data_IF_623592665717
#
_entry.id   IF_623592665717
#
_cell.length_a   1.000
_cell.length_b   1.000
_cell.length_c   1.000
_cell.angle_alpha   90.00
_cell.angle_beta   90.00
_cell.angle_gamma   90.00
#
_symmetry.space_group_name_H-M   'P 1'
#
loop_
_entity.id
_entity.type
_entity.pdbx_description
1 polymer ?
#
# COMPACT_ATOMS: atom_id res chain seq x y z
N UNK A 1 12.43 53.44 -1.59
CA UNK A 1 12.39 51.68 -1.58
C UNK A 1 11.00 51.68 -2.26
N UNK A 2 10.62 50.96 -3.26
CA UNK A 2 9.14 50.63 -4.30
C UNK A 2 8.40 49.79 -3.30
N UNK A 3 7.77 49.81 -2.41
CA UNK A 3 7.08 48.87 -1.49
C UNK A 3 6.54 47.71 -2.69
N UNK A 4 6.59 47.66 -4.08
CA UNK A 4 5.87 46.47 -4.83
C UNK A 4 7.14 45.66 -5.07
N UNK A 5 8.28 46.19 -5.04
CA UNK A 5 9.87 45.36 -5.01
C UNK A 5 9.73 44.55 -3.76
N UNK A 6 10.05 45.11 -2.59
CA UNK A 6 9.38 44.09 -1.06
C UNK A 6 8.88 43.31 -1.05
N UNK A 7 7.39 43.20 -1.54
CA UNK A 7 6.71 42.35 -1.65
C UNK A 7 7.18 41.29 -2.59
N UNK A 8 7.64 41.63 -3.95
CA UNK A 8 7.70 40.58 -4.72
C UNK A 8 9.14 39.64 -4.94
N UNK A 9 9.71 40.29 -3.59
CA UNK A 9 10.95 39.37 -2.91
C UNK A 9 10.25 38.65 -1.82
N UNK A 10 9.82 38.90 -1.11
CA UNK A 10 9.04 38.39 0.21
C UNK A 10 7.92 36.91 -0.71
N UNK A 11 7.61 37.24 -1.38
CA UNK A 11 6.71 36.41 -2.43
C UNK A 11 7.54 35.28 -3.28
N UNK A 12 8.22 35.38 -3.74
CA UNK A 12 9.34 34.59 -3.86
C UNK A 12 10.18 33.68 -2.78
N UNK A 13 10.64 34.39 -2.26
CA UNK A 13 11.09 33.58 -1.08
C UNK A 13 10.28 32.23 -0.44
N UNK A 14 8.64 32.61 -0.48
CA UNK A 14 8.22 31.89 -0.35
C UNK A 14 7.71 30.33 -0.93
N UNK A 15 8.19 30.26 -2.47
CA UNK A 15 8.03 29.83 -3.41
C UNK A 15 9.75 28.78 -3.24
N UNK A 16 10.18 29.39 -2.87
CA UNK A 16 12.16 28.53 -2.27
C UNK A 16 11.69 27.39 -0.98
N UNK A 17 10.89 27.82 0.08
CA UNK A 17 11.13 27.49 1.44
C UNK A 17 9.88 26.10 1.13
N UNK A 18 8.91 26.01 0.15
CA UNK A 18 7.76 24.94 -0.40
C UNK A 18 8.76 22.91 -0.87
N UNK A 19 9.62 23.08 -1.11
CA UNK A 19 11.00 22.09 -1.79
C UNK A 19 11.34 21.16 -0.29
N UNK A 20 10.77 21.17 0.70
CA UNK A 20 11.03 19.85 1.24
C UNK A 20 11.49 18.42 0.53
N UNK A 21 12.74 19.00 0.03
CA UNK A 21 13.20 17.69 -1.05
C UNK A 21 13.66 16.66 0.01
N UNK A 22 12.91 15.67 0.19
CA UNK A 22 13.29 14.68 0.66
C UNK A 22 12.81 14.51 2.36
N UNK A 23 11.72 14.68 2.66
CA UNK A 23 11.25 14.08 4.33
C UNK A 23 11.97 12.58 4.49
N UNK A 24 13.18 12.52 5.32
CA UNK A 24 13.70 11.58 5.45
C UNK A 24 13.57 11.03 6.46
N UNK A 25 12.64 9.60 5.98
CA UNK A 25 11.72 8.17 6.78
C UNK A 25 12.42 8.23 8.52
N UNK A 26 11.94 8.88 9.35
CA UNK A 26 11.85 8.34 10.52
C UNK A 26 11.98 6.98 11.24
N UNK A 27 12.90 6.04 10.72
CA UNK A 27 12.93 4.85 11.11
C UNK A 27 13.11 4.13 12.65
N UNK A 28 13.66 5.30 13.42
CA UNK A 28 14.09 5.23 14.90
C UNK A 28 12.94 4.57 15.54
N UNK A 29 11.64 4.25 15.35
CA UNK A 29 10.20 3.96 16.05
C UNK A 29 10.75 2.42 16.18
N UNK A 30 10.09 1.77 17.43
CA UNK A 30 10.56 0.02 16.94
C UNK A 30 9.34 -0.56 15.94
N UNK A 31 9.98 -1.39 15.01
CA UNK A 31 9.54 -1.97 14.31
C UNK A 31 8.68 -2.91 14.90
N UNK A 32 7.51 -2.95 14.32
CA UNK A 32 6.62 -4.20 14.29
C UNK A 32 7.26 -5.20 14.29
N UNK A 33 6.21 -5.93 15.69
CA UNK A 33 6.24 -7.39 15.40
C UNK A 33 5.64 -8.19 14.79
N UNK A 34 4.72 -8.19 14.22
CA UNK A 34 3.54 -9.21 13.34
C UNK A 34 4.23 -8.70 11.82
N UNK A 35 4.06 -9.40 11.20
CA UNK A 35 4.00 -9.39 9.74
C UNK A 35 3.39 -9.73 8.51
N UNK A 36 3.25 -9.59 7.60
CA UNK A 36 2.07 -10.05 7.19
C UNK A 36 2.84 -10.11 5.30
N UNK A 37 2.08 -10.87 4.52
CA UNK A 37 2.74 -10.97 3.09
C UNK A 37 1.67 -11.01 2.13
N UNK A 38 1.76 -10.57 1.28
CA UNK A 38 0.37 -10.51 0.08
C UNK A 38 0.75 -10.94 -1.09
N UNK A 39 -0.54 -11.58 -1.42
CA UNK A 39 -0.38 -12.51 -2.66
C UNK A 39 -1.83 -12.41 -3.91
N UNK A 40 -1.82 -11.51 -5.01
CA UNK A 40 -2.21 -11.32 -5.85
C UNK A 40 -2.56 -12.56 -7.16
N UNK A 41 -3.63 -13.80 -5.97
CA UNK A 41 -3.30 -15.26 -7.11
C UNK A 41 -4.96 -15.25 -7.82
N UNK A 42 -5.65 -14.07 -7.23
CA UNK A 42 -7.10 -14.23 -8.51
C UNK A 42 -6.45 -14.09 -9.85
N UNK A 43 -7.33 -15.04 -10.09
CA UNK A 43 -7.65 -15.48 -11.68
C UNK A 43 -8.22 -14.06 -12.89
N UNK A 44 -7.26 -13.87 -13.66
CA UNK A 44 -7.85 -12.95 -14.44
C UNK A 44 -7.76 -11.03 -13.29
N UNK A 45 -7.78 -11.28 -12.16
CA UNK A 45 -7.64 -9.76 -11.48
C UNK A 45 -6.60 -9.32 -12.21
N UNK A 46 -7.51 -7.77 -11.45
CA UNK A 46 -6.46 -6.63 -12.49
C UNK A 46 -5.09 -6.72 -10.88
N UNK A 47 -3.94 -5.66 -11.83
CA UNK A 47 -3.34 -5.58 -10.65
C UNK A 47 -4.03 -4.44 -9.86
N UNK A 48 -3.27 -4.44 -8.39
CA UNK A 48 -3.95 -4.62 -7.09
C UNK A 48 -2.72 -4.29 -6.26
N UNK A 49 -3.38 -3.12 -5.46
CA UNK A 49 -2.04 -2.63 -3.77
C UNK A 49 -2.78 -3.15 -2.66
N UNK A 50 -1.94 -3.87 -1.86
CA UNK A 50 -2.86 -4.19 -0.53
C UNK A 50 -2.41 -3.49 0.50
N UNK A 51 -3.87 -3.19 1.39
CA UNK A 51 -4.38 -2.16 2.48
C UNK A 51 -4.81 -2.95 3.52
N UNK A 52 -3.94 -2.72 4.50
CA UNK A 52 -4.59 -2.70 6.06
C UNK A 52 -5.42 -1.53 6.15
N UNK A 53 -7.07 -1.43 6.56
CA UNK A 53 -7.51 -0.43 6.31
C UNK A 53 -7.80 0.33 5.69
N UNK A 54 -6.68 2.14 6.03
CA UNK A 54 -6.81 2.58 4.69
C UNK A 54 -5.29 3.13 4.32
N UNK A 55 -4.44 2.43 5.27
CA UNK A 55 -3.16 2.51 5.27
C UNK A 55 -2.69 1.65 4.12
N UNK A 56 -1.75 1.89 2.85
CA UNK A 56 -1.38 1.16 1.83
C UNK A 56 -0.09 0.67 2.72
N UNK A 57 -0.05 -0.96 1.80
CA UNK A 57 0.96 -1.69 2.76
C UNK A 57 2.05 -2.27 1.24
N UNK A 58 1.54 -2.10 0.31
CA UNK A 58 2.26 -2.41 -0.62
C UNK A 58 2.71 -1.43 -1.88
N UNK A 59 3.70 -1.19 -2.33
CA UNK A 59 4.43 -0.25 -3.33
C UNK A 59 4.93 -0.82 -4.47
N UNK A 60 4.51 -0.79 -5.62
CA UNK A 60 5.24 -0.26 -6.46
C UNK A 60 6.26 0.48 -7.05
N UNK A 61 7.60 0.76 -7.44
CA UNK A 61 8.50 1.75 -7.51
C UNK A 61 7.89 2.44 -8.56
N UNK A 62 7.77 3.60 -8.72
CA UNK A 62 7.64 4.44 -9.33
C UNK A 62 8.72 5.25 -9.78
N UNK A 63 9.25 5.70 -11.21
CA UNK A 63 10.54 6.44 -11.82
C UNK A 63 9.33 7.81 -12.34
N UNK A 64 8.34 8.31 -11.79
CA UNK A 64 7.96 9.44 -11.53
C UNK A 64 7.39 10.31 -10.56
N UNK A 65 7.79 9.61 -9.59
CA UNK A 65 6.70 10.31 -7.91
C UNK A 65 5.34 9.71 -7.96
N UNK A 66 4.74 9.86 -8.98
CA UNK A 66 3.37 9.18 -8.87
C UNK A 66 3.20 7.52 -8.78
N UNK A 67 2.35 7.65 -7.95
CA UNK A 67 2.17 5.94 -7.50
C UNK A 67 2.01 5.16 -8.91
N UNK A 68 2.45 4.50 -8.40
CA UNK A 68 2.03 2.73 -10.03
C UNK A 68 1.34 2.81 -10.14
N UNK A 69 0.79 3.27 -11.42
CA UNK A 69 -0.79 2.11 -11.96
C UNK A 69 -0.80 0.75 -11.92
N UNK A 70 0.51 -0.12 -12.12
CA UNK A 70 0.28 -1.73 -12.67
C UNK A 70 0.26 -1.92 -11.16
N UNK A 71 0.20 -1.74 -10.11
CA UNK A 71 0.31 -2.67 -8.38
C UNK A 71 0.48 -4.45 -8.68
N UNK A 72 0.20 -4.97 -7.80
CA UNK A 72 0.99 -6.01 -7.90
C UNK A 72 0.02 -7.06 -8.80
N UNK A 73 0.61 -7.85 -10.01
CA UNK A 73 0.08 -8.02 -11.37
C UNK A 73 -0.50 -9.36 -10.23
N UNK A 74 -1.71 -9.99 -11.44
CA UNK A 74 -1.96 -11.84 -11.17
C UNK A 74 -1.33 -12.43 -11.11
N UNK A 75 -1.08 -13.19 -10.62
CA UNK A 75 -0.17 -14.51 -10.42
C UNK A 75 0.78 -14.36 -9.64
N UNK A 76 1.11 -12.62 -8.92
CA UNK A 76 2.00 -12.11 -8.36
C UNK A 76 1.78 -12.07 -6.90
N UNK A 77 3.15 -12.04 -6.54
CA UNK A 77 3.78 -11.87 -4.88
C UNK A 77 4.57 -9.77 -4.80
N UNK A 78 3.09 -9.86 -3.72
CA UNK A 78 3.75 -7.94 -3.65
C UNK A 78 4.99 -8.13 -2.78
N UNK A 79 5.61 -7.41 -2.73
CA UNK A 79 6.77 -6.45 -1.99
C UNK A 79 8.01 -7.24 -2.32
N UNK A 80 7.87 -8.05 -3.59
CA UNK A 80 9.42 -8.71 -3.87
C UNK A 80 8.99 -10.01 -2.73
N UNK A 81 7.98 -10.93 -2.38
CA UNK A 81 7.58 -11.54 -1.63
C UNK A 81 8.49 -11.92 -0.59
N UNK A 82 8.79 -10.48 0.39
CA UNK A 82 8.84 -10.12 1.30
C UNK A 82 7.83 -9.87 2.55
N UNK A 83 7.72 -10.25 3.66
CA UNK A 83 7.17 -9.60 4.96
C UNK A 83 6.96 -8.14 4.98
N UNK A 84 6.02 -7.50 5.14
CA UNK A 84 5.95 -6.25 5.65
C UNK A 84 5.61 -6.45 7.22
N UNK A 85 5.90 -5.62 8.01
CA UNK A 85 6.04 -4.78 9.16
C UNK A 85 4.44 -4.49 9.52
N UNK A 86 3.69 -5.11 10.54
CA UNK A 86 2.35 -4.07 10.73
C UNK A 86 2.02 -4.39 12.40
N UNK A 87 1.53 -3.14 12.86
CA UNK A 87 1.09 -3.74 14.46
C UNK A 87 -0.43 -4.78 14.68
N UNK A 88 -0.09 -5.25 15.74
CA UNK A 88 -0.83 -6.51 16.38
C UNK A 88 -2.04 -5.40 16.48
N UNK A 89 -3.14 -6.20 15.94
CA UNK A 89 -4.81 -5.97 16.38
C UNK A 89 -5.50 -6.08 15.49
N UNK A 90 -6.75 -5.79 15.09
CA UNK A 90 -7.63 -5.98 14.39
C UNK A 90 -7.43 -5.23 12.92
N UNK A 91 -7.60 -5.80 11.87
CA UNK A 91 -7.93 -5.33 10.65
C UNK A 91 -8.51 -5.09 9.49
N UNK A 92 -9.10 -4.64 8.94
CA UNK A 92 -9.76 -4.68 7.43
C UNK A 92 -8.34 -4.43 6.36
N UNK A 93 -8.29 -6.03 6.09
CA UNK A 93 -7.32 -6.46 4.89
C UNK A 93 -7.93 -5.92 3.63
N UNK A 94 -7.29 -5.18 2.38
CA UNK A 94 -7.99 -5.28 0.93
C UNK A 94 -7.32 -5.27 -0.06
N UNK A 95 -7.35 -5.65 -1.21
CA UNK A 95 -6.67 -5.58 -2.39
C UNK A 95 -7.45 -4.52 -3.23
N UNK A 96 -6.67 -3.50 -3.54
CA UNK A 96 -7.38 -2.77 -3.98
C UNK A 96 -7.07 -2.32 -5.51
N UNK A 97 -8.01 -1.91 -6.75
CA UNK A 97 -7.00 -1.84 -8.29
C UNK A 97 -6.24 -0.45 -8.19
N UNK A 98 -5.17 -0.64 -8.88
CA UNK A 98 -4.00 0.12 -8.92
C UNK A 98 -4.08 0.81 -10.13
N UNK A 99 -4.88 0.17 -11.16
CA UNK A 99 -5.42 1.08 -12.44
C UNK A 99 -5.92 2.17 -11.79
N UNK A 100 -5.78 3.67 -13.09
CA UNK A 100 -6.23 4.82 -13.14
C UNK A 100 -7.92 4.62 -13.36
N UNK A 101 -8.35 3.52 -14.37
CA UNK A 101 -9.88 3.18 -13.97
C UNK A 101 -10.35 2.38 -12.94
N UNK A 102 -11.11 2.99 -12.14
CA UNK A 102 -11.82 2.04 -10.79
C UNK A 102 -10.38 2.16 -10.01
N UNK A 103 -9.53 3.30 -9.79
CA UNK A 103 -8.80 3.49 -8.97
C UNK A 103 -9.02 3.31 -7.33
N UNK A 104 -8.16 2.53 -6.71
CA UNK A 104 -8.70 2.57 -5.54
C UNK A 104 -10.48 1.55 -5.29
N UNK A 105 -10.92 0.54 -5.84
CA UNK A 105 -11.94 -0.12 -5.60
C UNK A 105 -11.78 -1.07 -5.27
N UNK A 106 -12.23 -1.49 -4.18
CA UNK A 106 -11.65 -2.60 -3.48
C UNK A 106 -12.27 -3.96 -4.00
N UNK A 107 -11.64 -4.64 -4.64
CA UNK A 107 -12.00 -6.02 -5.17
C UNK A 107 -11.84 -7.26 -4.04
N UNK A 108 -11.24 -6.75 -3.21
CA UNK A 108 -11.65 -8.36 -1.91
C UNK A 108 -11.10 -7.35 -0.78
N UNK A 109 -11.77 -7.74 0.45
CA UNK A 109 -11.86 -7.34 1.84
C UNK A 109 -12.41 -8.48 2.89
N UNK A 110 -11.51 -8.64 3.50
CA UNK A 110 -11.06 -9.91 4.63
C UNK A 110 -10.90 -9.16 6.24
N UNK A 111 -11.39 -9.44 6.64
CA UNK A 111 -11.58 -8.55 8.48
C UNK A 111 -11.01 -10.35 9.09
N UNK A 112 -9.58 -9.28 9.60
CA UNK A 112 -8.94 -10.94 10.77
C UNK A 112 -8.18 -9.73 12.00
N UNK A 113 -7.71 -10.65 13.21
CA UNK A 113 -7.01 -10.30 14.08
C UNK A 113 -5.33 -10.33 13.48
N UNK A 114 -4.55 -9.77 13.74
CA UNK A 114 -3.05 -10.30 13.36
C UNK A 114 -2.65 -9.88 15.06
N UNK A 115 -2.30 -11.52 15.16
CA UNK A 115 -1.63 -11.14 17.02
C UNK A 115 -0.39 -11.23 17.10
N UNK A 116 0.43 -10.78 17.97
CA UNK A 116 1.87 -10.39 18.39
C UNK A 116 2.50 -11.30 18.10
N UNK A 117 4.25 -11.09 17.56
CA UNK A 117 5.03 -11.92 16.69
C UNK A 117 4.66 -13.21 16.07
N UNK A 118 3.10 -12.60 14.95
CA UNK A 118 2.94 -13.53 14.03
C UNK A 118 3.29 -13.15 12.98
N UNK A 119 3.25 -14.44 12.02
CA UNK A 119 3.30 -14.41 10.27
C UNK A 119 1.80 -14.57 9.62
N UNK A 120 2.10 -13.89 8.75
CA UNK A 120 0.66 -13.55 7.86
C UNK A 120 0.86 -13.65 6.50
N UNK A 121 0.26 -14.52 5.70
CA UNK A 121 -0.38 -14.35 4.35
C UNK A 121 -1.70 -13.72 3.85
N UNK A 122 -2.10 -13.10 3.37
CA UNK A 122 -2.94 -12.68 2.63
C UNK A 122 -3.36 -12.39 0.78
N UNK A 123 -4.01 -13.51 0.61
CA UNK A 123 -4.60 -14.14 0.06
C UNK A 123 -5.54 -13.47 -1.18
N UNK A 124 -5.71 -12.96 -2.54
CA UNK A 124 -6.68 -12.46 -3.46
C UNK A 124 -6.65 -13.98 -4.60
N UNK A 125 -8.00 -14.65 -4.10
CA UNK A 125 -7.80 -15.90 -5.01
C UNK A 125 -8.87 -16.48 -5.74
N UNK A 126 -9.02 -17.58 -6.59
CA UNK A 126 -10.44 -17.32 -7.36
C UNK A 126 -10.85 -16.93 -8.54
N UNK A 127 -11.19 -16.72 -9.30
CA UNK A 127 -11.78 -16.03 -10.13
C UNK A 127 -12.44 -14.72 -10.67
N UNK A 128 -11.76 -13.86 -11.05
CA UNK A 128 -12.10 -11.97 -11.31
C UNK A 128 -13.54 -12.32 -11.78
N UNK A 129 -14.67 -11.36 -10.89
CA UNK A 129 -15.73 -11.06 -11.68
C UNK A 129 -15.55 -10.15 -11.84
N UNK A 130 -15.31 -9.48 -13.51
CA UNK A 130 -15.12 -8.25 -13.77
C UNK A 130 -16.70 -7.17 -13.90
N UNK A 131 -17.88 -7.83 -13.46
CA UNK A 131 -18.77 -7.20 -13.55
C UNK A 131 -19.19 -6.60 -12.04
N UNK A 132 -19.01 -7.72 -10.84
CA UNK A 132 -19.35 -7.22 -9.64
C UNK A 132 -18.03 -6.33 -9.19
N UNK A 133 -17.06 -6.56 -9.81
CA UNK A 133 -15.34 -5.94 -9.85
C UNK A 133 -15.09 -6.83 -8.19
N UNK A 134 -15.25 -8.00 -8.40
CA UNK A 134 -14.65 -9.14 -6.99
C UNK A 134 -14.13 -10.42 -7.05
N UNK A 135 -12.97 -10.84 -6.36
CA UNK A 135 -12.24 -11.95 -6.34
C UNK A 135 -12.32 -12.64 -5.09
N UNK A 136 -12.32 -13.59 -4.74
CA UNK A 136 -12.29 -14.15 -3.29
C UNK A 136 -10.80 -13.86 -2.47
N UNK A 137 -10.91 -13.57 -1.15
CA UNK A 137 -9.84 -13.93 -0.51
C UNK A 137 -9.81 -14.07 0.90
N UNK A 138 -8.45 -14.69 1.59
CA UNK A 138 -8.78 -14.99 2.73
C UNK A 138 -7.07 -15.10 3.43
N UNK A 139 -6.57 -14.70 4.93
CA UNK A 139 -5.45 -15.26 5.46
C UNK A 139 -5.28 -15.94 6.07
N UNK A 140 -4.13 -16.76 5.98
CA UNK A 140 -3.41 -17.63 7.09
C UNK A 140 -2.38 -17.31 7.90
N UNK A 141 -2.23 -17.90 8.74
CA UNK A 141 -1.14 -17.83 9.61
C UNK A 141 -0.04 -18.75 9.10
N UNK A 142 1.00 -18.06 9.27
CA UNK A 142 2.20 -18.55 8.35
C UNK A 142 3.02 -19.39 10.02
N UNK A 143 3.03 -20.45 10.18
CA UNK A 143 4.30 -20.50 11.39
C UNK A 143 5.12 -21.12 10.78
N UNK A 144 5.98 -20.35 11.21
CA UNK A 144 8.24 -20.59 10.95
C UNK A 144 8.35 -21.02 11.80
N UNK A 145 9.24 -21.90 11.55
CA UNK A 145 10.32 -22.55 12.04
C UNK A 145 11.07 -21.58 13.40
N UNK A 146 11.23 -21.96 14.61
CA UNK A 146 11.73 -21.01 15.57
C UNK A 146 13.14 -20.76 15.28
#
# INVERSE_FOLDING_TARGET
MNRFRSIAVLLCATVLSSCEKNAVQDITAPLPTARIKFFNFGVNAPGVNFYANEVKLTAISSSTGIESTTGTAAGSVAGGGFYSGIAPGQYSLSARIAAATDKDFSVTKVTTTIADAKFYSFYTSGIYDATGKSVEGFVVEDPLPP
#
